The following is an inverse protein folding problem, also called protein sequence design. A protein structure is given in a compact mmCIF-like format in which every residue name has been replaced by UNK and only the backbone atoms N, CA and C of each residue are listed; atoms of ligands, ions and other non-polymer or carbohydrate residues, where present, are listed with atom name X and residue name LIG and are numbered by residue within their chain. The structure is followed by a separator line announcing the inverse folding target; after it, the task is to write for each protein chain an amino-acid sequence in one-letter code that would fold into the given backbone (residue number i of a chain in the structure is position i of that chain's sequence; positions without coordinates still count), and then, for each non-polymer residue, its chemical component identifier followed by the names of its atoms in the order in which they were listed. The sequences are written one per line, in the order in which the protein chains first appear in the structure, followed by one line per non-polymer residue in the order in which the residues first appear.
data_IF_795664334641
#
_entry.id   IF_795664334641
#
_cell.length_a   1.000
_cell.length_b   1.000
_cell.length_c   1.000
_cell.angle_alpha   90.00
_cell.angle_beta   90.00
_cell.angle_gamma   90.00
#
_symmetry.space_group_name_H-M   'P 1'
#
loop_
_entity.id
_entity.type
_entity.pdbx_description
1 polymer ?
#
# COMPACT_ATOMS: atom_id res chain seq x y z
N UNK A 1 7.62 -32.05 4.65
CA UNK A 1 7.62 -32.41 3.80
C UNK A 1 6.87 -34.08 3.68
N UNK A 2 5.81 -34.11 3.47
CA UNK A 2 5.00 -35.52 3.21
C UNK A 2 5.42 -36.40 2.15
N UNK A 3 5.36 -37.75 2.49
CA UNK A 3 5.50 -39.15 1.18
C UNK A 3 4.43 -38.28 0.60
N UNK A 4 3.39 -38.43 1.10
CA UNK A 4 2.24 -38.24 -0.13
C UNK A 4 2.64 -37.31 -1.52
N UNK A 5 2.99 -36.14 -0.88
CA UNK A 5 3.43 -34.75 -1.47
C UNK A 5 4.88 -35.36 -2.98
N UNK A 6 5.73 -36.24 -1.96
CA UNK A 6 5.99 -36.55 -2.83
C UNK A 6 6.06 -37.75 -4.19
N UNK A 7 5.24 -38.75 -3.71
CA UNK A 7 4.37 -39.44 -4.61
C UNK A 7 3.42 -39.02 -5.37
N UNK A 8 2.91 -37.90 -5.17
CA UNK A 8 2.12 -36.67 -6.16
C UNK A 8 3.16 -36.00 -7.27
N UNK A 9 4.69 -35.88 -6.92
CA UNK A 9 5.17 -34.70 -7.83
C UNK A 9 6.05 -36.37 -8.73
N UNK A 10 6.18 -37.20 -8.07
CA UNK A 10 6.08 -39.02 -8.93
C UNK A 10 5.11 -38.71 -10.03
N UNK A 11 4.07 -39.01 -10.19
CA UNK A 11 2.82 -39.12 -10.33
C UNK A 11 2.44 -38.29 -11.43
N UNK A 12 2.95 -36.74 -11.28
CA UNK A 12 2.97 -36.09 -12.22
C UNK A 12 4.31 -35.72 -13.11
N UNK A 13 5.38 -36.79 -13.29
CA UNK A 13 6.27 -36.50 -13.54
C UNK A 13 7.66 -35.27 -14.01
N UNK A 14 7.65 -35.15 -12.38
CA UNK A 14 8.40 -33.75 -11.98
C UNK A 14 9.34 -34.40 -11.53
N UNK A 15 9.30 -35.21 -10.92
CA UNK A 15 10.87 -36.24 -10.05
C UNK A 15 11.09 -37.76 -10.29
N UNK A 16 11.66 -37.58 -11.09
CA UNK A 16 11.43 -39.10 -11.42
C UNK A 16 13.14 -40.01 -10.28
N UNK A 17 12.62 -40.31 -8.91
CA UNK A 17 13.04 -41.52 -8.02
C UNK A 17 14.06 -42.76 -9.00
N UNK A 18 15.06 -43.13 -8.68
CA UNK A 18 15.67 -44.37 -9.15
C UNK A 18 14.78 -45.70 -8.53
N UNK A 19 14.85 -46.89 -9.08
CA UNK A 19 14.57 -47.96 -7.58
C UNK A 19 16.00 -48.59 -7.33
N UNK A 20 16.00 -48.32 -6.31
CA UNK A 20 17.18 -49.61 -5.38
C UNK A 20 16.59 -51.05 -5.62
N UNK A 21 17.73 -51.90 -5.69
CA UNK A 21 17.31 -53.74 -5.91
C UNK A 21 16.34 -54.22 -5.06
N UNK A 22 16.32 -53.58 -3.48
CA UNK A 22 14.85 -53.58 -2.46
C UNK A 22 13.83 -53.30 -3.06
N UNK A 23 13.60 -52.29 -4.22
CA UNK A 23 12.15 -51.63 -4.89
C UNK A 23 12.14 -50.46 -4.12
N UNK A 24 12.91 -50.10 -3.26
CA UNK A 24 13.17 -48.73 -2.44
C UNK A 24 13.36 -47.32 -3.65
N UNK A 25 12.70 -46.27 -3.73
CA UNK A 25 12.64 -45.45 -4.52
C UNK A 25 14.38 -44.65 -3.49
N UNK A 26 15.04 -44.36 -4.37
CA UNK A 26 16.52 -43.89 -3.97
C UNK A 26 15.70 -42.57 -4.91
N UNK A 27 16.46 -40.98 -4.05
CA UNK A 27 16.20 -39.88 -4.93
C UNK A 27 17.95 -39.39 -5.12
N UNK A 28 18.56 -38.97 -5.99
CA UNK A 28 19.69 -38.23 -6.39
C UNK A 28 19.55 -36.98 -6.02
N UNK A 29 20.72 -36.03 -5.45
CA UNK A 29 21.01 -34.99 -5.48
C UNK A 29 19.92 -33.59 -6.22
N UNK A 30 19.75 -34.17 -7.42
CA UNK A 30 19.01 -33.29 -8.53
C UNK A 30 17.42 -33.55 -8.01
N UNK A 31 16.99 -34.65 -7.65
CA UNK A 31 15.70 -35.19 -7.47
C UNK A 31 15.32 -34.60 -6.03
N UNK A 32 16.54 -34.68 -5.07
CA UNK A 32 16.15 -33.31 -3.83
C UNK A 32 16.19 -31.77 -4.15
N UNK A 33 17.09 -31.32 -5.18
CA UNK A 33 16.85 -30.01 -5.30
C UNK A 33 15.29 -29.74 -6.06
N UNK A 34 14.87 -30.49 -7.46
CA UNK A 34 13.94 -30.26 -7.58
C UNK A 34 13.02 -30.27 -6.69
N UNK A 35 13.05 -31.38 -6.03
CA UNK A 35 11.58 -30.93 -4.87
C UNK A 35 11.68 -30.11 -3.71
N UNK A 36 13.14 -29.26 -3.37
CA UNK A 36 13.06 -27.96 -3.03
C UNK A 36 12.42 -27.07 -3.73
N UNK A 37 12.54 -26.83 -4.58
CA UNK A 37 12.25 -25.44 -6.21
C UNK A 37 10.60 -26.33 -6.26
N UNK A 38 9.96 -27.45 -6.31
CA UNK A 38 8.82 -26.87 -6.31
C UNK A 38 8.18 -26.64 -5.22
N UNK A 39 8.34 -26.63 -4.33
CA UNK A 39 8.10 -26.39 -2.86
C UNK A 39 8.19 -25.43 -2.55
N UNK A 40 9.15 -24.58 -3.08
CA UNK A 40 9.44 -22.94 -2.65
C UNK A 40 8.15 -22.16 -4.00
N UNK A 41 8.21 -22.78 -5.36
CA UNK A 41 6.96 -22.19 -6.12
C UNK A 41 5.61 -22.44 -5.59
N UNK A 42 5.25 -23.00 -5.01
CA UNK A 42 4.21 -23.48 -4.70
C UNK A 42 3.88 -22.95 -3.29
N UNK A 43 4.77 -22.61 -2.85
CA UNK A 43 4.85 -21.45 -1.32
C UNK A 43 4.67 -20.26 -2.01
N UNK A 44 4.67 -19.57 -3.10
CA UNK A 44 4.85 -18.61 -4.04
C UNK A 44 3.38 -18.63 -4.70
N UNK A 45 2.57 -19.73 -4.86
CA UNK A 45 1.23 -19.66 -5.53
C UNK A 45 1.25 -20.31 -6.67
N UNK A 46 2.24 -20.73 -7.24
CA UNK A 46 2.43 -21.15 -8.37
C UNK A 46 1.44 -22.87 -8.19
N UNK A 47 0.86 -23.48 -9.63
CA UNK A 47 0.41 -25.04 -9.09
C UNK A 47 1.46 -25.45 -9.42
N UNK A 48 1.97 -26.87 -9.18
CA UNK A 48 2.66 -27.96 -9.35
C UNK A 48 3.02 -28.14 -10.61
N UNK A 49 2.29 -28.01 -11.77
CA UNK A 49 2.07 -28.35 -13.00
C UNK A 49 2.74 -26.81 -13.79
N UNK A 50 3.28 -25.96 -13.13
CA UNK A 50 3.87 -24.77 -13.70
C UNK A 50 5.03 -24.27 -13.22
N UNK A 51 5.30 -25.43 -12.19
CA UNK A 51 6.70 -25.42 -11.84
C UNK A 51 7.68 -26.26 -12.56
N UNK A 52 7.33 -27.02 -13.60
CA UNK A 52 7.81 -27.81 -14.74
C UNK A 52 8.92 -27.35 -15.40
N UNK A 53 9.04 -25.47 -15.74
CA UNK A 53 9.99 -25.40 -16.30
C UNK A 53 11.12 -25.51 -15.72
N UNK A 54 11.17 -24.58 -14.53
CA UNK A 54 12.25 -25.25 -13.25
C UNK A 54 12.71 -25.80 -12.86
N UNK A 55 12.07 -27.19 -12.50
CA UNK A 55 12.25 -28.77 -12.47
C UNK A 55 13.21 -29.39 -14.11
N UNK A 56 12.77 -28.80 -14.95
CA UNK A 56 13.67 -29.03 -16.24
C UNK A 56 14.66 -28.42 -16.27
N UNK A 57 14.58 -27.38 -15.78
CA UNK A 57 15.96 -26.30 -15.57
C UNK A 57 17.14 -26.76 -15.11
N UNK A 58 16.81 -27.51 -13.77
CA UNK A 58 17.57 -28.26 -12.73
C UNK A 58 17.90 -29.17 -13.38
N UNK A 59 17.08 -30.35 -14.39
CA UNK A 59 17.45 -31.98 -15.04
C UNK A 59 18.51 -31.62 -16.18
N UNK A 60 18.33 -30.26 -16.61
CA UNK A 60 19.41 -29.67 -17.73
C UNK A 60 21.01 -29.67 -17.09
N UNK A 61 21.03 -29.56 -15.60
CA UNK A 61 22.50 -29.53 -15.12
C UNK A 61 22.45 -27.80 -14.63
N UNK A 62 21.40 -27.29 -14.79
CA UNK A 62 21.67 -25.58 -14.14
C UNK A 62 21.78 -25.84 -12.71
N UNK A 63 22.89 -24.88 -11.97
CA UNK A 63 22.97 -24.57 -10.85
C UNK A 63 21.74 -24.35 -10.07
N UNK A 64 20.63 -23.27 -10.40
CA UNK A 64 18.89 -22.94 -10.22
C UNK A 64 18.06 -23.03 -11.51
N UNK A 65 16.94 -22.91 -10.39
CA UNK A 65 15.53 -23.81 -11.67
C UNK A 65 15.49 -22.17 -12.11
N UNK A 66 15.61 -21.06 -12.03
CA UNK A 66 14.96 -20.03 -12.68
C UNK A 66 16.20 -19.36 -13.42
N UNK A 67 17.17 -20.07 -14.27
CA UNK A 67 18.72 -19.87 -14.81
C UNK A 67 18.23 -20.17 -16.78
N UNK A 68 17.54 -21.07 -17.01
CA UNK A 68 16.55 -21.26 -18.04
C UNK A 68 15.53 -19.89 -18.19
N UNK A 69 15.34 -19.71 -20.19
CA UNK A 69 14.58 -18.55 -20.53
C UNK A 69 12.60 -19.30 -19.82
N UNK A 70 12.93 -20.27 -20.07
CA UNK A 70 11.18 -21.21 -20.03
C UNK A 70 10.79 -21.29 -18.95
N UNK A 71 11.56 -21.11 -17.43
CA UNK A 71 11.73 -20.51 -16.28
C UNK A 71 11.01 -19.06 -15.70
N UNK A 72 11.87 -18.11 -16.89
CA UNK A 72 11.51 -17.13 -16.59
C UNK A 72 10.68 -16.48 -17.33
N UNK A 73 10.34 -17.25 -18.41
CA UNK A 73 9.19 -16.94 -19.08
C UNK A 73 7.30 -17.71 -17.93
N UNK A 74 7.43 -18.39 -17.49
CA UNK A 74 6.63 -19.24 -16.32
C UNK A 74 6.33 -17.83 -15.19
N UNK A 75 7.69 -17.15 -14.72
CA UNK A 75 7.21 -16.60 -13.69
C UNK A 75 6.77 -14.91 -14.52
N UNK A 76 6.99 -14.35 -15.28
CA UNK A 76 6.19 -13.67 -16.04
C UNK A 76 4.42 -14.06 -16.21
N UNK A 77 4.06 -15.29 -17.09
CA UNK A 77 3.14 -15.60 -16.84
C UNK A 77 2.74 -15.46 -15.63
N UNK A 78 3.06 -16.16 -14.68
CA UNK A 78 2.31 -16.11 -13.03
C UNK A 78 1.95 -14.68 -12.53
N UNK A 79 3.01 -13.86 -12.90
CA UNK A 79 3.08 -12.69 -12.61
C UNK A 79 1.67 -11.99 -13.13
N UNK A 80 1.71 -11.99 -15.09
CA UNK A 80 0.42 -11.64 -15.62
C UNK A 80 -0.79 -11.65 -15.32
N UNK A 81 -0.90 -13.22 -14.86
CA UNK A 81 -2.08 -14.04 -14.18
C UNK A 81 -2.83 -13.28 -13.10
N UNK A 82 -1.71 -13.59 -11.83
CA UNK A 82 -1.76 -12.83 -10.81
C UNK A 82 -2.36 -10.80 -10.99
N UNK A 83 -1.69 -10.29 -11.44
CA UNK A 83 -2.21 -9.08 -11.94
C UNK A 83 -3.33 -8.82 -12.40
N UNK A 84 -3.73 -9.77 -13.42
CA UNK A 84 -5.06 -9.27 -13.98
C UNK A 84 -6.58 -10.14 -13.25
N UNK A 85 -5.81 -11.06 -11.75
CA UNK A 85 -6.73 -11.39 -11.03
C UNK A 85 -7.29 -10.25 -9.88
N UNK A 86 -6.07 -9.49 -10.01
CA UNK A 86 -6.26 -8.52 -8.95
C UNK A 86 -7.17 -7.09 -9.42
N UNK A 87 -6.96 -6.71 -10.76
CA UNK A 87 -8.03 -6.31 -11.23
C UNK A 87 -8.94 -6.29 -11.81
N UNK A 88 -9.31 -7.74 -12.14
CA UNK A 88 -10.77 -8.49 -11.98
C UNK A 88 -11.38 -8.21 -10.60
N UNK A 89 -10.49 -8.43 -9.13
CA UNK A 89 -11.13 -8.67 -7.80
C UNK A 89 -11.12 -7.07 -7.75
N UNK A 90 -10.57 -5.67 -7.94
CA UNK A 90 -10.72 -4.68 -7.65
C UNK A 90 -11.73 -3.85 -8.26
N UNK A 91 -12.10 -4.62 -9.08
CA UNK A 91 -13.78 -3.40 -10.32
C UNK A 91 -14.93 -4.77 -9.63
N UNK A 92 -14.44 -5.72 -9.14
CA UNK A 92 -16.02 -6.66 -8.38
C UNK A 92 -16.02 -5.82 -7.14
N UNK A 93 -14.71 -5.16 -6.67
CA UNK A 93 -15.02 -4.26 -5.13
C UNK A 93 -15.57 -3.95 -5.17
N UNK A 94 -15.08 -2.49 -6.65
CA UNK A 94 -15.92 -1.27 -7.02
C UNK A 94 -17.21 -1.28 -7.08
N UNK A 95 -17.77 -1.98 -8.04
CA UNK A 95 -19.17 -2.32 -8.20
C UNK A 95 -20.16 -3.18 -7.02
N UNK A 96 -19.33 -4.00 -6.13
CA UNK A 96 -19.79 -4.23 -4.42
C UNK A 96 -20.11 -2.78 -3.78
N UNK A 97 -19.39 -1.49 -3.75
CA UNK A 97 -19.28 -0.57 -3.36
C UNK A 97 -20.20 0.35 -3.89
N UNK A 98 -20.55 0.28 -4.97
CA UNK A 98 -21.47 1.27 -5.81
C UNK A 98 -22.65 0.46 -5.55
N UNK A 99 -23.27 -0.24 -5.35
CA UNK A 99 -24.11 -1.08 -4.98
C UNK A 99 -24.76 -0.97 -3.28
N UNK A 100 -23.99 -1.11 -2.68
CA UNK A 100 -23.92 -0.63 -1.03
C UNK A 100 -24.18 1.08 -0.89
N UNK A 101 -23.52 1.83 -1.95
CA UNK A 101 -23.71 3.22 -2.09
C UNK A 101 -25.38 3.60 -2.42
N UNK A 102 -25.73 2.86 -3.31
CA UNK A 102 -26.60 3.13 -3.79
C UNK A 102 -28.18 2.61 -2.89
N UNK A 103 -27.32 0.87 -2.31
CA UNK A 103 -28.66 0.90 -0.99
C UNK A 103 -28.82 1.76 -0.05
N UNK A 104 -27.78 2.41 0.09
CA UNK A 104 -27.63 3.06 1.18
C UNK A 104 -28.61 4.57 1.14
N UNK A 105 -28.15 5.10 -0.32
CA UNK A 105 -29.47 6.41 -0.47
C UNK A 105 -30.87 6.04 -0.89
N UNK A 106 -30.83 4.85 -1.29
CA UNK A 106 -32.36 4.67 -1.11
C UNK A 106 -33.33 4.45 0.47
N UNK A 107 -32.50 3.72 0.86
CA UNK A 107 -32.89 4.00 2.66
C UNK A 107 -32.94 4.73 2.98
N UNK A 108 -32.81 6.13 3.08
CA UNK A 108 -32.85 7.10 3.32
C UNK A 108 -34.48 7.36 3.20
N UNK A 109 -35.37 7.91 4.11
CA UNK A 109 -36.66 8.70 3.79
C UNK A 109 -36.17 10.03 3.57
N UNK A 110 -36.87 9.94 1.96
CA UNK A 110 -37.33 11.52 1.40
C UNK A 110 -38.08 12.31 2.77
N UNK A 111 -37.19 12.97 3.41
CA UNK A 111 -37.79 14.68 4.23
C UNK A 111 -38.43 15.49 3.55
N UNK A 112 -39.79 15.38 3.24
CA UNK A 112 -39.97 17.02 2.89
C UNK A 112 -40.85 16.80 3.84
N UNK A 113 -41.03 18.30 3.94
CA UNK A 113 -41.59 19.34 4.70
C UNK A 113 -40.88 19.88 6.31
N UNK A 114 -39.66 20.17 6.06
CA UNK A 114 -39.91 21.34 7.11
C UNK A 114 -39.60 22.84 6.39
N UNK A 115 -40.32 23.64 6.11
CA UNK A 115 -40.43 24.96 5.69
C UNK A 115 -40.18 25.83 6.94
N UNK A 116 -39.13 26.94 6.68
CA UNK A 116 -38.96 28.07 7.37
C UNK A 116 -38.35 27.77 9.02
N UNK A 117 -37.33 28.33 8.87
CA UNK A 117 -36.52 29.09 9.72
C UNK A 117 -35.36 29.19 9.29
N UNK A 118 -34.74 30.87 8.99
CA UNK A 118 -33.30 31.34 8.40
C UNK A 118 -32.47 31.04 9.73
N UNK A 119 -31.71 30.26 8.88
CA UNK A 119 -30.12 30.65 9.18
C UNK A 119 -29.26 30.43 7.94
N UNK A 120 -28.31 31.30 7.08
CA UNK A 120 -27.28 30.92 6.44
C UNK A 120 -26.58 30.55 6.93
N UNK A 121 -25.52 29.58 7.18
CA UNK A 121 -24.06 29.13 7.04
C UNK A 121 -23.83 27.90 6.36
N UNK A 122 -23.28 27.78 4.72
CA UNK A 122 -22.40 26.83 4.38
C UNK A 122 -22.23 25.34 4.76
N UNK A 123 -22.25 24.86 3.73
CA UNK A 123 -21.41 23.47 4.71
C UNK A 123 -22.32 22.60 4.75
N UNK A 124 -22.60 21.66 3.05
CA UNK A 124 -23.27 20.20 2.83
C UNK A 124 -22.27 19.11 3.27
N UNK A 125 -22.41 19.24 4.18
CA UNK A 125 -22.05 17.56 5.38
C UNK A 125 -22.93 16.68 4.42
N UNK A 126 -22.05 15.94 3.34
CA UNK A 126 -22.02 14.45 2.86
C UNK A 126 -22.26 13.38 3.98
N UNK A 127 -23.58 12.91 4.60
CA UNK A 127 -23.90 12.24 5.75
C UNK A 127 -23.00 10.49 4.85
N UNK A 128 -21.67 10.00 5.46
CA UNK A 128 -21.11 9.28 5.39
C UNK A 128 -21.59 8.24 6.29
N UNK A 129 -21.95 6.96 6.29
CA UNK A 129 -22.48 5.77 6.72
C UNK A 129 -21.32 5.55 7.73
N UNK A 130 -20.30 5.96 8.16
CA UNK A 130 -18.92 5.72 9.18
C UNK A 130 -18.50 6.97 9.17
N UNK A 131 -18.29 7.67 10.51
CA UNK A 131 -17.21 9.02 10.84
C UNK A 131 -16.20 8.85 10.33
N UNK A 132 -15.49 7.29 9.92
CA UNK A 132 -13.74 7.21 9.70
C UNK A 132 -13.78 7.36 8.24
N UNK A 133 -14.80 7.14 7.73
CA UNK A 133 -14.93 7.38 6.31
C UNK A 133 -15.88 9.02 5.15
N UNK A 134 -15.92 9.89 6.24
CA UNK A 134 -15.98 11.08 5.66
C UNK A 134 -15.18 12.37 5.84
N UNK A 135 -15.07 13.19 4.92
CA UNK A 135 -14.93 14.47 5.62
C UNK A 135 -15.41 15.07 6.39
N UNK A 136 -14.44 15.60 7.46
CA UNK A 136 -15.20 15.65 8.79
C UNK A 136 -14.90 17.52 9.01
N UNK A 137 -14.71 17.70 7.45
CA UNK A 137 -14.21 19.53 7.42
C UNK A 137 -12.45 19.37 7.20
N UNK A 138 -11.93 18.32 7.48
CA UNK A 138 -10.26 18.95 7.47
C UNK A 138 -10.00 19.10 6.60
N UNK A 139 -10.87 18.47 5.06
CA UNK A 139 -9.76 19.10 3.70
C UNK A 139 -10.15 20.65 3.54
N UNK A 140 -11.14 21.04 3.40
CA UNK A 140 -11.14 22.24 3.83
C UNK A 140 -10.67 23.52 4.62
N UNK A 141 -10.71 22.95 5.78
CA UNK A 141 -10.02 23.72 6.65
C UNK A 141 -8.54 23.63 6.27
N UNK A 142 -8.11 23.19 5.83
CA UNK A 142 -6.62 22.69 5.82
C UNK A 142 -5.90 23.81 4.25
N UNK A 143 -6.93 23.77 3.49
CA UNK A 143 -6.39 24.20 2.14
C UNK A 143 -6.00 25.70 2.37
N UNK A 144 -5.20 26.25 2.04
CA UNK A 144 -4.71 27.58 2.17
C UNK A 144 -3.54 28.06 3.29
N UNK A 145 -3.85 27.42 4.61
CA UNK A 145 -3.52 26.72 5.57
C UNK A 145 -1.76 26.94 5.46
N UNK A 146 -0.87 27.65 6.29
CA UNK A 146 0.44 27.69 6.54
C UNK A 146 0.89 26.81 7.42
N UNK A 147 2.10 25.89 6.24
CA UNK A 147 2.61 24.62 7.60
C UNK A 147 3.26 25.30 9.22
N UNK A 148 3.55 24.92 9.63
CA UNK A 148 3.98 25.04 11.27
C UNK A 148 5.33 25.16 11.25
N UNK A 149 5.65 25.88 11.96
CA UNK A 149 7.55 25.93 12.50
C UNK A 149 7.68 24.55 13.48
N UNK A 150 7.33 23.54 12.87
CA UNK A 150 8.00 22.30 13.50
C UNK A 150 8.69 21.47 12.50
N UNK A 151 10.08 20.81 13.51
CA UNK A 151 11.08 20.36 12.86
C UNK A 151 10.76 18.56 13.37
N UNK A 152 10.94 18.39 12.16
CA UNK A 152 10.79 16.52 12.10
C UNK A 152 11.93 15.67 11.80
N UNK A 153 12.57 15.05 12.45
CA UNK A 153 13.35 13.92 12.31
C UNK A 153 13.24 13.08 10.96
N UNK A 154 14.23 12.65 9.67
CA UNK A 154 13.94 12.00 8.72
C UNK A 154 14.49 10.67 8.91
N UNK A 155 14.36 9.33 8.03
CA UNK A 155 15.11 8.69 8.00
C UNK A 155 16.35 8.30 7.38
N UNK A 156 16.25 9.47 6.78
CA UNK A 156 18.16 9.33 6.07
C UNK A 156 18.77 9.72 7.38
N UNK A 157 18.84 10.79 7.92
CA UNK A 157 19.21 11.10 9.65
C UNK A 157 19.03 12.98 9.50
N UNK A 158 18.74 13.05 8.65
CA UNK A 158 18.52 14.67 8.25
C UNK A 158 17.45 15.42 9.12
N UNK A 159 17.00 16.40 9.49
CA UNK A 159 15.77 17.44 10.04
C UNK A 159 14.94 18.03 8.77
N UNK A 160 13.90 18.01 9.06
CA UNK A 160 13.04 18.61 8.01
C UNK A 160 12.01 19.98 8.78
N UNK A 161 12.65 20.82 8.67
CA UNK A 161 11.43 22.03 9.04
C UNK A 161 10.38 22.09 8.19
N UNK A 162 9.14 21.85 9.06
CA UNK A 162 8.23 22.17 7.68
C UNK A 162 7.95 23.43 6.94
N UNK A 163 8.23 24.63 7.38
CA UNK A 163 7.99 26.04 7.44
C UNK A 163 9.36 26.01 5.93
N UNK A 164 10.31 25.33 5.72
CA UNK A 164 11.36 25.24 5.64
C UNK A 164 11.71 24.15 4.04
N UNK A 165 10.53 24.31 3.57
CA UNK A 165 10.44 22.56 2.66
C UNK A 165 11.32 23.56 1.04
N UNK A 166 11.81 24.20 1.36
CA UNK A 166 12.00 25.08 -0.20
C UNK A 166 11.14 25.54 -0.98
N UNK A 167 11.96 25.48 -2.42
CA UNK A 167 11.09 25.98 -3.72
C UNK A 167 10.36 24.60 -4.36
N UNK A 168 9.09 24.83 -4.69
CA UNK A 168 8.19 23.88 -5.07
C UNK A 168 7.26 23.18 -4.95
N UNK A 169 6.63 21.72 -5.27
CA UNK A 169 5.79 21.54 -4.78
C UNK A 169 6.38 20.54 -3.39
N UNK A 170 5.92 20.35 -2.49
CA UNK A 170 5.83 18.80 -1.28
C UNK A 170 4.93 18.37 -1.26
N UNK A 171 4.90 17.16 -1.70
CA UNK A 171 3.72 16.19 -1.39
C UNK A 171 3.95 15.14 -0.30
N UNK A 172 3.73 15.87 0.94
CA UNK A 172 3.12 15.41 2.10
C UNK A 172 2.24 14.37 2.62
N UNK A 173 1.98 12.51 2.46
CA UNK A 173 1.86 11.94 2.42
C UNK A 173 1.83 11.29 4.11
N UNK A 174 0.41 11.31 5.17
CA UNK A 174 -0.14 11.05 6.15
C UNK A 174 -0.51 9.82 6.74
N UNK A 175 0.46 8.90 7.09
CA UNK A 175 -0.46 7.58 7.26
C UNK A 175 -0.48 6.95 8.94
N UNK A 176 -1.24 5.99 9.35
CA UNK A 176 -1.39 5.88 10.33
C UNK A 176 -0.02 5.15 11.17
N UNK A 177 0.06 3.68 10.46
CA UNK A 177 0.78 3.00 10.88
C UNK A 177 0.79 1.35 10.11
N UNK A 178 2.26 1.59 9.72
CA UNK A 178 3.39 0.43 9.01
C UNK A 178 3.25 -0.60 9.89
N UNK A 179 3.39 -2.25 9.40
CA UNK A 179 3.50 -3.51 10.27
C UNK A 179 4.66 -3.73 10.05
N UNK A 180 5.58 -4.37 11.04
CA UNK A 180 6.78 -5.22 10.89
C UNK A 180 6.67 -5.89 10.77
N UNK A 181 7.60 -6.83 10.28
CA UNK A 181 7.47 -8.37 10.59
C UNK A 181 7.60 -8.79 11.67
N UNK A 182 6.83 -9.82 12.33
CA UNK A 182 6.94 -10.75 13.46
C UNK A 182 6.31 -9.52 14.30
N UNK A 183 6.12 -8.79 13.88
CA UNK A 183 5.03 -7.56 15.58
C UNK A 183 4.01 -7.64 15.10
N UNK A 184 2.89 -7.90 16.13
CA UNK A 184 1.47 -8.10 15.90
C UNK A 184 1.27 -6.33 15.73
N UNK A 185 0.28 -6.29 14.97
CA UNK A 185 -0.60 -5.26 14.53
C UNK A 185 -1.85 -4.77 15.77
N UNK A 186 -1.98 -3.63 16.47
CA UNK A 186 -2.75 -3.31 17.62
C UNK A 186 -4.04 -4.29 17.21
N UNK A 187 -4.58 -4.37 18.52
CA UNK A 187 -5.52 -5.57 18.59
C UNK A 187 -6.98 -4.53 17.72
N UNK A 188 -8.18 -5.37 17.08
CA UNK A 188 -8.84 -4.76 16.47
C UNK A 188 -8.49 -4.15 15.72
N UNK A 189 -7.28 -4.25 15.05
CA UNK A 189 -6.78 -3.33 13.25
C UNK A 189 -7.52 -3.46 12.64
N UNK A 190 -7.98 -4.54 12.18
CA UNK A 190 -8.51 -5.26 10.89
C UNK A 190 -10.28 -4.71 10.47
N UNK A 191 -10.51 -4.23 11.42
CA UNK A 191 -12.20 -3.54 11.84
C UNK A 191 -11.60 -2.35 12.05
N UNK A 192 -10.53 -1.64 12.10
CA UNK A 192 -11.15 -0.19 11.74
C UNK A 192 -10.76 0.62 10.18
N UNK A 193 -11.81 1.12 10.36
CA UNK A 193 -12.34 1.09 8.58
C UNK A 193 -10.73 2.81 8.46
N UNK A 194 -10.15 2.38 7.18
CA UNK A 194 -9.01 2.87 6.74
C UNK A 194 -7.86 2.64 7.50
N UNK A 195 -7.40 1.98 8.93
CA UNK A 195 -6.49 1.45 8.99
C UNK A 195 -5.60 1.05 7.95
N UNK A 196 -5.93 -0.16 7.32
CA UNK A 196 -5.33 -0.95 6.52
C UNK A 196 -4.74 -0.55 5.40
N UNK A 197 -3.31 -0.70 4.55
CA UNK A 197 -3.40 -0.12 2.92
C UNK A 197 -1.50 0.43 3.40
N UNK A 198 -1.15 0.45 4.02
CA UNK A 198 0.15 1.86 4.49
C UNK A 198 1.26 1.25 3.75
N UNK A 199 1.14 0.17 3.76
CA UNK A 199 2.08 -0.70 2.95
C UNK A 199 2.19 -0.16 1.39
N UNK A 200 0.60 -0.82 1.23
CA UNK A 200 0.20 -0.79 -0.51
C UNK A 200 0.30 0.83 -0.64
N UNK A 201 0.14 2.38 -0.08
CA UNK A 201 0.13 3.24 -0.18
C UNK A 201 1.83 3.78 -0.44
N UNK A 202 2.47 3.21 0.40
CA UNK A 202 4.39 3.59 0.21
C UNK A 202 4.72 3.22 -0.99
N UNK A 203 4.36 1.50 -1.51
CA UNK A 203 4.89 1.22 -2.61
C UNK A 203 4.26 1.64 -3.72
N UNK A 204 2.81 2.36 -3.67
CA UNK A 204 2.26 3.23 -4.76
C UNK A 204 3.23 4.77 -4.63
N UNK A 205 3.58 5.89 -3.85
CA UNK A 205 4.27 6.43 -3.68
C UNK A 205 5.47 5.82 -4.32
N UNK A 206 6.08 4.98 -3.84
CA UNK A 206 7.28 4.30 -4.40
C UNK A 206 7.72 4.20 -5.90
N UNK A 207 6.31 3.22 -6.66
CA UNK A 207 6.63 3.37 -7.84
C UNK A 207 6.44 4.02 -8.63
N UNK A 208 5.26 5.38 -8.61
CA UNK A 208 4.98 6.47 -9.21
C UNK A 208 6.17 8.04 -8.90
N UNK A 209 7.26 7.51 -7.94
CA UNK A 209 8.37 8.58 -7.69
C UNK A 209 8.74 9.41 -8.91
N UNK A 210 9.07 9.11 -9.88
CA UNK A 210 9.64 9.58 -10.81
C UNK A 210 8.70 10.45 -11.49
N UNK A 211 7.56 9.78 -11.66
CA UNK A 211 6.44 10.41 -12.68
C UNK A 211 5.64 11.65 -12.04
N UNK A 212 5.63 11.21 -10.45
CA UNK A 212 5.41 12.47 -9.45
C UNK A 212 6.47 13.71 -9.81
N UNK A 213 7.65 13.90 -9.53
CA UNK A 213 8.75 14.52 -9.74
C UNK A 213 8.64 14.78 -11.02
N UNK A 214 7.88 14.16 -11.96
CA UNK A 214 8.42 14.90 -13.52
C UNK A 214 6.77 15.80 -13.79
N UNK A 215 5.47 15.63 -12.55
CA UNK A 215 4.58 16.13 -13.00
C UNK A 215 4.56 17.13 -11.93
N UNK A 216 5.30 17.59 -11.38
CA UNK A 216 5.93 18.95 -10.58
C UNK A 216 6.22 19.25 -9.17
N UNK A 217 6.16 17.55 -8.48
CA UNK A 217 6.44 17.40 -7.00
C UNK A 217 8.31 17.74 -7.17
N UNK A 218 8.27 18.65 -6.65
CA UNK A 218 9.98 18.63 -5.95
C UNK A 218 10.27 17.81 -4.84
N UNK A 219 9.42 16.81 -4.28
CA UNK A 219 9.42 16.42 -3.11
C UNK A 219 8.55 15.08 -2.38
N UNK A 220 8.62 14.32 -2.22
CA UNK A 220 8.05 13.00 -1.45
C UNK A 220 8.52 12.98 -0.31
N UNK A 221 7.61 13.35 1.13
CA UNK A 221 7.35 12.65 2.27
C UNK A 221 6.22 11.60 2.41
N UNK A 222 6.43 10.68 3.59
CA UNK A 222 6.09 10.02 4.39
C UNK A 222 5.76 10.71 5.81
N UNK A 223 4.85 10.63 6.30
CA UNK A 223 4.76 11.33 7.73
C UNK A 223 3.81 10.58 8.85
N UNK A 224 4.15 9.53 9.89
CA UNK A 224 3.45 9.23 10.56
C UNK A 224 3.74 9.64 11.93
N UNK A 225 3.17 8.81 13.16
CA UNK A 225 3.74 9.18 14.93
C UNK A 225 4.26 7.96 14.95
N UNK A 226 4.31 7.09 14.16
CA UNK A 226 5.60 5.54 14.47
C UNK A 226 7.26 6.82 14.79
N UNK A 227 8.03 6.06 15.45
CA UNK A 227 9.64 6.23 15.69
C UNK A 227 10.46 6.12 14.24
N UNK A 228 11.55 6.66 14.61
CA UNK A 228 12.43 7.30 13.50
C UNK A 228 13.24 5.71 13.30
N UNK A 229 12.97 4.59 14.09
CA UNK A 229 13.67 3.69 14.21
C UNK A 229 13.11 2.69 13.27
N UNK A 230 11.95 2.61 13.36
CA UNK A 230 10.63 1.83 12.63
C UNK A 230 10.14 2.44 11.18
N UNK A 231 10.49 3.51 11.07
CA UNK A 231 10.13 4.12 9.81
C UNK A 231 11.59 3.92 8.87
N UNK A 232 12.83 3.97 9.57
CA UNK A 232 13.92 3.02 8.97
C UNK A 232 14.33 1.91 8.55
N UNK A 233 13.54 1.17 9.16
CA UNK A 233 13.11 -0.48 8.83
C UNK A 233 12.35 -0.56 7.39
N UNK A 234 11.28 0.39 7.34
CA UNK A 234 9.93 0.36 6.13
C UNK A 234 10.69 0.91 4.80
N UNK A 235 11.46 1.59 5.06
CA UNK A 235 12.36 2.50 4.09
C UNK A 235 12.76 1.37 3.51
N UNK A 236 14.11 0.85 4.36
CA UNK A 236 15.04 -0.15 3.97
C UNK A 236 14.09 -0.97 3.46
N UNK A 237 13.33 -1.62 3.66
CA UNK A 237 12.29 -3.26 3.33
C UNK A 237 11.69 -2.71 2.15
N UNK A 238 11.07 -1.51 1.95
CA UNK A 238 10.20 -1.05 0.74
C UNK A 238 11.36 -0.42 -0.37
N UNK A 239 12.69 -0.62 -0.14
CA UNK A 239 13.13 0.43 -0.65
C UNK A 239 12.95 1.27 -1.24
N UNK A 240 12.58 2.92 -0.17
CA UNK A 240 11.62 3.88 -0.80
C UNK A 240 12.56 4.83 -1.08
N UNK A 241 12.60 5.68 -2.21
CA UNK A 241 13.05 6.56 -2.74
C UNK A 241 12.93 7.83 -2.00
N UNK A 242 12.59 8.17 -1.00
CA UNK A 242 12.24 9.37 -0.41
C UNK A 242 12.31 8.96 1.28
N UNK A 243 12.54 9.91 2.11
CA UNK A 243 13.00 10.23 3.37
C UNK A 243 11.30 10.01 4.31
N UNK A 244 11.30 9.15 5.07
CA UNK A 244 9.91 9.21 6.20
C UNK A 244 10.10 10.48 7.02
N UNK A 245 9.42 10.90 7.78
CA UNK A 245 9.35 11.98 8.88
C UNK A 245 8.64 11.25 9.90
N UNK A 246 8.90 11.51 10.87
CA UNK A 246 8.66 10.86 12.16
C UNK A 246 8.02 12.20 13.24
N UNK A 247 6.56 11.91 13.63
CA UNK A 247 5.62 12.81 14.31
C UNK A 247 5.63 11.91 16.28
N UNK A 248 6.34 11.12 16.55
CA UNK A 248 5.81 10.61 17.78
C UNK A 248 4.98 11.29 19.04
N UNK A 249 5.81 12.70 18.91
CA UNK A 249 4.34 13.75 19.80
C UNK A 249 3.68 14.26 19.55
N UNK A 250 3.58 14.16 18.05
CA UNK A 250 1.48 14.75 17.38
C UNK A 250 1.92 16.75 17.40
N UNK A 251 3.36 17.05 17.24
CA UNK A 251 3.15 18.26 16.79
C UNK A 251 3.11 18.74 15.53
N UNK A 252 2.74 17.70 14.57
CA UNK A 252 2.15 18.35 13.46
C UNK A 252 0.62 18.36 13.61
N UNK A 253 -0.01 16.99 14.38
CA UNK A 253 -1.25 17.16 14.17
C UNK A 253 -2.28 18.10 15.41
N UNK A 254 -1.32 18.35 16.33
CA UNK A 254 -2.07 19.57 17.60
C UNK A 254 -1.51 20.85 17.08
N UNK A 255 -0.44 21.20 15.97
CA UNK A 255 -0.55 22.30 15.49
C UNK A 255 -1.36 22.74 14.06
N UNK A 256 -1.66 21.66 13.30
CA UNK A 256 -2.66 21.77 12.41
C UNK A 256 -4.12 20.54 12.61
N UNK A 257 -4.43 20.61 13.69
CA UNK A 257 -5.44 19.84 14.23
C UNK A 257 -5.62 18.91 13.38
N UNK A 258 -4.48 17.93 12.97
CA UNK A 258 -4.64 16.69 12.05
C UNK A 258 -6.12 15.19 12.35
N UNK A 259 -6.77 15.12 12.16
CA UNK A 259 -7.47 14.07 12.56
C UNK A 259 -6.96 12.73 12.77
N UNK A 260 -7.02 12.32 13.98
CA UNK A 260 -6.32 10.82 14.60
C UNK A 260 -7.53 9.76 14.66
N UNK A 261 -7.35 8.54 15.12
CA UNK A 261 -8.04 7.45 15.84
C UNK A 261 -7.29 6.98 16.81
N UNK A 262 -7.70 5.90 17.17
CA UNK A 262 -7.17 5.21 18.79
C UNK A 262 -7.45 3.48 17.78
N UNK A 263 -6.94 2.82 18.57
CA UNK A 263 -6.27 1.76 18.15
C UNK A 263 -5.78 0.75 19.16
N UNK A 264 -6.29 -0.13 19.72
CA UNK A 264 -5.80 -0.08 21.04
C UNK A 264 -5.25 0.84 22.27
N UNK A 265 -4.20 0.76 22.58
CA UNK A 265 -3.31 1.67 23.45
C UNK A 265 -2.82 2.76 22.32
N UNK A 266 -2.99 3.19 21.65
CA UNK A 266 -2.40 3.91 20.48
C UNK A 266 -2.70 4.57 20.12
N UNK A 267 -2.44 6.19 19.74
CA UNK A 267 -3.54 7.15 19.26
C UNK A 267 -2.47 7.35 17.81
N UNK A 268 -3.32 7.35 16.72
CA UNK A 268 -2.81 7.41 15.32
C UNK A 268 -3.23 8.42 14.45
N UNK A 269 -2.79 8.91 13.54
CA UNK A 269 -3.16 9.67 12.48
C UNK A 269 -3.95 9.03 11.54
N UNK A 270 -5.14 9.93 11.25
CA UNK A 270 -6.14 9.61 9.87
C UNK A 270 -5.46 9.83 9.18
N UNK A 271 -5.16 8.98 7.62
CA UNK A 271 -4.77 9.25 6.58
C UNK A 271 -4.93 10.37 5.57
N UNK A 272 -4.14 11.02 5.24
CA UNK A 272 -4.29 12.10 4.36
C UNK A 272 -3.23 12.74 3.69
N UNK A 273 -3.43 13.42 2.62
CA UNK A 273 -2.13 13.89 1.49
C UNK A 273 -2.30 15.59 1.61
N UNK A 274 -1.46 16.17 2.10
CA UNK A 274 -1.01 17.45 1.84
C UNK A 274 0.05 17.97 0.49
N UNK A 275 -0.55 18.56 0.05
CA UNK A 275 0.12 19.29 -1.25
C UNK A 275 1.05 20.60 -0.54
N UNK A 276 1.99 21.16 -0.60
CA UNK A 276 2.46 22.23 -0.17
C UNK A 276 3.22 22.64 -1.19
N UNK A 277 2.94 23.81 -1.05
CA UNK A 277 3.83 25.01 -2.03
C UNK A 277 4.09 25.98 -1.12
N UNK A 278 5.29 26.59 -1.10
CA UNK A 278 6.10 27.99 -0.50
C UNK A 278 5.37 27.57 1.01
N UNK A 279 5.35 26.96 1.38
CA UNK A 279 4.96 27.00 2.73
C UNK A 279 3.07 26.70 3.22
N UNK A 280 2.44 26.43 1.75
CA UNK A 280 0.94 26.95 2.06
C UNK A 280 0.63 25.24 1.43
N UNK A 281 -0.62 25.21 2.54
CA UNK A 281 -1.07 23.70 1.79
C UNK A 281 -1.84 24.24 1.15
N UNK A 282 -1.70 23.84 -0.43
CA UNK A 282 -2.32 24.21 -1.95
C UNK A 282 -3.50 22.89 -1.85
N UNK A 283 -3.16 21.55 -1.57
CA UNK A 283 -4.68 20.44 -1.75
C UNK A 283 -4.45 19.21 -0.87
N UNK A 284 -5.63 19.46 -0.46
CA UNK A 284 -5.67 17.89 0.74
C UNK A 284 -6.11 17.07 0.10
N UNK A 285 -6.28 15.70 0.10
CA UNK A 285 -7.01 14.68 -0.19
C UNK A 285 -7.30 13.92 1.07
N UNK A 286 -8.11 13.99 2.00
CA UNK A 286 -9.15 12.91 2.75
C UNK A 286 -10.34 13.11 2.35
N UNK A 287 -11.18 12.09 3.06
CA UNK A 287 -10.50 10.69 3.36
C UNK A 287 -9.95 9.96 2.39
N UNK A 288 -8.78 9.42 2.55
CA UNK A 288 -8.01 8.78 1.48
C UNK A 288 -8.69 7.13 1.56
N UNK A 289 -10.00 6.83 0.53
CA UNK A 289 -10.63 5.61 0.93
C UNK A 289 -9.60 4.59 0.00
N UNK A 290 -8.77 4.82 -0.80
CA UNK A 290 -8.05 3.63 -1.90
C UNK A 290 -6.73 3.81 -1.53
N UNK A 291 -6.06 3.39 -0.28
CA UNK A 291 -4.80 3.50 -0.29
C UNK A 291 -3.72 3.23 -1.41
N UNK A 292 -4.03 2.14 -1.94
CA UNK A 292 -3.60 1.43 -2.95
C UNK A 292 -3.47 2.36 -4.66
N UNK A 293 -4.67 3.06 -4.55
CA UNK A 293 -4.33 3.78 -5.88
C UNK A 293 -4.17 5.15 -5.61
N UNK A 294 -3.80 6.02 -4.11
CA UNK A 294 -4.20 6.99 -3.57
C UNK A 294 -2.99 8.13 -4.39
N UNK A 295 -1.58 7.25 -4.60
CA UNK A 295 -0.31 7.66 -5.22
C UNK A 295 -0.70 8.37 -7.13
N UNK A 296 -1.84 7.47 -7.23
CA UNK A 296 -2.25 8.02 -9.01
C UNK A 296 -3.34 8.88 -8.58
N UNK A 297 -4.23 9.10 -7.68
CA UNK A 297 -4.79 10.19 -7.50
C UNK A 297 -4.26 11.74 -7.67
N UNK A 298 -3.16 10.97 -6.57
CA UNK A 298 -2.04 12.64 -6.17
C UNK A 298 -1.36 12.64 -7.77
N UNK A 299 -1.27 11.67 -8.66
CA UNK A 299 -0.25 12.43 -9.99
C UNK A 299 -1.26 12.71 -10.62
N UNK A 300 -2.49 12.45 -10.76
CA UNK A 300 -3.09 12.85 -11.78
C UNK A 300 -4.17 14.44 -11.34
N UNK A 301 -4.03 14.57 -9.96
CA UNK A 301 -4.60 16.07 -9.49
C UNK A 301 -2.75 16.78 -10.14
N UNK A 302 -1.72 16.35 -10.07
CA UNK A 302 -0.86 16.92 -10.22
C UNK A 302 -0.25 17.64 -11.84
N UNK A 303 -0.54 16.76 -12.69
CA UNK A 303 -0.79 16.80 -14.18
C UNK A 303 -2.01 17.56 -14.35
N UNK A 304 -2.84 17.68 -13.49
CA UNK A 304 -4.33 18.71 -13.95
C UNK A 304 -3.93 19.86 -13.34
N UNK A 305 -3.08 20.17 -12.74
CA UNK A 305 -2.42 21.43 -12.10
C UNK A 305 -0.74 21.53 -12.45
N UNK A 306 -0.44 22.43 -13.39
CA UNK A 306 0.83 22.51 -13.55
C UNK A 306 1.19 23.59 -13.21
N UNK A 307 2.29 24.05 -12.91
CA UNK A 307 2.72 24.86 -12.13
C UNK A 307 3.55 25.93 -13.47
N UNK A 308 2.65 27.10 -13.08
CA UNK A 308 2.84 28.43 -14.37
C UNK A 308 4.50 28.50 -14.12
N UNK A 309 5.27 28.36 -14.72
CA UNK A 309 6.83 28.83 -15.01
C UNK A 309 6.88 29.95 -15.26
N UNK A 310 6.93 31.08 -14.34
CA UNK A 310 7.11 32.47 -14.38
C UNK A 310 8.28 32.19 -13.80
#
# INVERSE_FOLDING_TARGET
MTVRALRYYEKAGLVVPARLPNGYRDYDPVAIRQVREIRELTGLGLSVEETRPFVECLASGHGSGDECPASLAAYRHAIDQLSARIVRLMRRRDALAAHLQAAADRSMPKSEEFASAGYESEGRAVRCGHPMLCDDGTAGRLVGVRLPAVTLSATDGSTVGLTALGAGRTVLYVYPLTGRPRVDLPEGWDTIPGARGCTAEACGFRNHHEELLGAGAARVYGLSSQPGDYQRELVGRLRLPFAMLADPEFAVRDALRLPTFDAGTMTLYRRLTMIVSSGLIEQVFYPVLSPGQHADEVLDWLRAHPRSTR
#
